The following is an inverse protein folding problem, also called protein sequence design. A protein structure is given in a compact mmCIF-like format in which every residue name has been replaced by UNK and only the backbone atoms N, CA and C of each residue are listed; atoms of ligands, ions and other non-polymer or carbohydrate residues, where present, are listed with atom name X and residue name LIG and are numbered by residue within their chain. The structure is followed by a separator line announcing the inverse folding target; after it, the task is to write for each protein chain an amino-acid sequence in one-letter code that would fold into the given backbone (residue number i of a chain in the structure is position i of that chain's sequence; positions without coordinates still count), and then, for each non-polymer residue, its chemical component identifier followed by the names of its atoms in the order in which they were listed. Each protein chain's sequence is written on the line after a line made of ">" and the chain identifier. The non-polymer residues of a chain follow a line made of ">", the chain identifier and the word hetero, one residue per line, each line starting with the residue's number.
data_IF_740353347054
#
_entry.id   IF_740353347054
#
_cell.length_a   1.000
_cell.length_b   1.000
_cell.length_c   1.000
_cell.angle_alpha   90.00
_cell.angle_beta   90.00
_cell.angle_gamma   90.00
#
_symmetry.space_group_name_H-M   'P 1'
#
loop_
_entity.id
_entity.type
_entity.pdbx_description
1 polymer ?
#
# COMPACT_ATOMS: atom_id res chain seq x y z
N UNK A 1 9.38 8.95 2.15
CA UNK A 1 9.55 7.65 3.38
C UNK A 1 11.29 7.96 3.41
N UNK A 2 11.66 8.58 2.50
CA UNK A 2 13.47 8.54 3.30
C UNK A 2 13.98 9.34 4.59
N UNK A 3 12.98 10.43 5.20
CA UNK A 3 13.06 10.63 6.40
C UNK A 3 12.76 8.85 7.84
N UNK A 4 11.35 8.55 7.69
CA UNK A 4 11.38 7.70 8.04
C UNK A 4 12.28 6.09 8.45
N UNK A 5 13.10 5.70 7.06
CA UNK A 5 13.92 4.99 7.00
C UNK A 5 14.90 5.26 7.54
N UNK A 6 15.46 6.70 7.66
CA UNK A 6 16.67 7.38 8.42
C UNK A 6 16.77 7.13 9.57
N UNK A 7 15.52 7.14 10.26
CA UNK A 7 15.05 7.06 11.49
C UNK A 7 14.50 5.19 11.69
N UNK A 8 15.25 4.26 11.49
CA UNK A 8 14.87 2.83 11.66
C UNK A 8 13.67 2.61 11.29
N UNK A 9 12.38 3.31 11.23
CA UNK A 9 11.18 3.24 11.50
C UNK A 9 10.21 2.21 10.04
N UNK A 10 9.71 1.88 10.03
CA UNK A 10 8.83 1.17 9.02
C UNK A 10 7.59 1.34 9.64
N UNK A 11 6.79 1.88 8.38
CA UNK A 11 5.26 1.84 8.41
C UNK A 11 4.54 1.41 8.41
N UNK A 12 4.66 0.27 7.67
CA UNK A 12 3.45 -0.77 7.24
C UNK A 12 2.30 -0.75 6.82
N UNK A 13 2.04 0.40 6.61
CA UNK A 13 0.31 0.90 6.29
C UNK A 13 0.51 1.70 5.25
N UNK A 14 1.38 2.56 4.38
CA UNK A 14 1.67 3.39 3.54
C UNK A 14 0.85 3.00 2.42
N UNK A 15 -0.07 4.09 2.22
CA UNK A 15 -1.18 4.07 1.08
C UNK A 15 -1.92 5.47 0.83
N UNK A 16 -2.59 5.89 0.11
CA UNK A 16 -3.04 7.20 -0.53
C UNK A 16 -3.79 7.86 0.95
N UNK A 17 -4.89 6.84 1.27
CA UNK A 17 -5.47 7.06 2.40
C UNK A 17 -5.10 7.66 3.75
N UNK A 18 -3.73 6.97 3.75
CA UNK A 18 -2.26 7.97 4.74
C UNK A 18 -1.59 9.16 4.52
N UNK A 19 -2.11 9.07 3.28
CA UNK A 19 -1.34 10.84 2.79
C UNK A 19 -2.61 12.01 2.88
N UNK A 20 -1.68 12.52 4.15
CA UNK A 20 -3.16 13.73 3.96
C UNK A 20 -2.16 15.55 3.57
N UNK A 21 -3.66 15.60 2.65
CA UNK A 21 -2.80 16.54 2.22
C UNK A 21 -3.13 18.12 2.97
N UNK A 22 -2.26 19.19 3.20
CA UNK A 22 -2.43 20.22 3.64
C UNK A 22 -2.10 21.36 3.50
N UNK A 23 -2.53 22.40 3.75
CA UNK A 23 -2.51 23.80 3.51
C UNK A 23 -1.35 24.10 2.20
N UNK A 24 -0.64 24.48 1.54
CA UNK A 24 -0.12 24.82 0.24
C UNK A 24 0.18 23.59 -0.88
N UNK A 25 -1.44 22.43 -0.16
CA UNK A 25 -0.85 21.17 -1.38
C UNK A 25 0.75 20.21 -0.59
N UNK A 26 0.75 20.70 0.63
CA UNK A 26 1.76 19.55 0.98
C UNK A 26 1.45 18.33 1.96
N UNK A 27 2.03 17.64 1.10
CA UNK A 27 1.78 16.02 1.75
C UNK A 27 2.07 15.30 2.94
N UNK A 28 1.66 15.54 3.77
CA UNK A 28 2.12 14.55 5.39
C UNK A 28 1.42 13.08 5.38
N UNK A 29 2.37 12.17 5.73
CA UNK A 29 2.47 11.04 5.94
C UNK A 29 2.00 10.83 7.43
N UNK A 30 0.78 10.05 7.65
CA UNK A 30 0.09 9.52 8.49
C UNK A 30 -0.53 8.60 9.11
N UNK A 31 -0.65 8.37 10.34
CA UNK A 31 -1.46 7.12 10.01
C UNK A 31 -0.83 5.78 10.96
N UNK A 32 -0.21 5.98 12.14
CA UNK A 32 1.21 4.89 12.02
C UNK A 32 0.54 3.25 12.63
N UNK A 33 -1.04 3.42 12.79
CA UNK A 33 -1.52 1.68 13.31
C UNK A 33 -3.09 2.12 13.95
N UNK A 34 -3.55 2.61 12.94
CA UNK A 34 -5.64 2.73 13.88
C UNK A 34 -6.14 2.34 12.32
N UNK A 35 -6.74 1.01 12.48
CA UNK A 35 -8.13 0.56 11.53
C UNK A 35 -9.09 1.61 11.98
N UNK A 36 -9.26 2.26 10.37
CA UNK A 36 -10.67 3.67 10.88
C UNK A 36 -11.71 2.21 9.84
N UNK A 37 -12.80 2.75 10.75
CA UNK A 37 -14.31 1.75 9.88
C UNK A 37 -14.74 2.20 8.28
N UNK A 38 -14.26 3.12 8.06
CA UNK A 38 -14.55 4.10 6.81
C UNK A 38 -13.99 3.64 5.74
N UNK A 39 -12.60 2.73 6.07
CA UNK A 39 -11.97 1.97 5.09
C UNK A 39 -12.08 -0.12 5.39
N UNK A 40 -12.88 -0.22 5.66
CA UNK A 40 -13.42 -1.74 6.38
C UNK A 40 -12.76 -2.47 5.00
N UNK A 41 -13.31 -2.35 3.70
CA UNK A 41 -12.81 -3.02 2.46
C UNK A 41 -11.39 -3.55 2.33
N UNK A 42 -10.60 -2.01 2.63
CA UNK A 42 -8.99 -2.41 2.21
C UNK A 42 -7.92 -3.48 3.29
N UNK A 43 -8.77 -3.39 4.69
CA UNK A 43 -8.35 -4.12 5.68
C UNK A 43 -8.99 -5.75 5.37
N UNK A 44 -8.58 -6.64 5.68
CA UNK A 44 -8.27 -8.04 5.75
C UNK A 44 -7.97 -8.64 6.80
N UNK A 45 -8.83 -9.68 7.44
CA UNK A 45 -8.28 -10.61 8.36
C UNK A 45 -7.53 -11.61 7.84
N UNK A 46 -6.07 -12.07 7.70
CA UNK A 46 -5.38 -13.12 7.82
C UNK A 46 -5.79 -14.48 8.92
N UNK A 47 -6.18 -15.26 8.92
CA UNK A 47 -6.11 -15.98 9.95
C UNK A 47 -5.12 -16.16 11.43
N UNK A 48 -5.55 -15.98 12.27
CA UNK A 48 -4.40 -15.75 13.44
C UNK A 48 -4.10 -13.81 13.46
N UNK A 49 -4.25 -13.56 12.66
CA UNK A 49 -3.37 -12.03 12.82
C UNK A 49 -4.39 -11.26 12.47
N UNK A 50 -3.60 -9.30 13.16
CA UNK A 50 -5.02 -8.48 13.09
C UNK A 50 -5.00 -8.23 11.52
N UNK A 51 -6.08 -7.15 11.40
CA UNK A 51 -6.70 -6.65 10.23
C UNK A 51 -5.33 -6.23 9.50
N UNK A 52 -4.96 -6.11 8.25
CA UNK A 52 -4.10 -5.94 6.95
C UNK A 52 -4.36 -5.69 5.91
N UNK A 53 -3.85 -4.72 5.66
CA UNK A 53 -3.56 -3.78 4.54
C UNK A 53 -3.45 -4.85 2.79
N UNK A 54 -4.17 -5.91 2.60
CA UNK A 54 -3.03 -6.97 1.90
C UNK A 54 -2.98 -6.33 0.58
N UNK A 55 -3.87 -5.43 -0.23
CA UNK A 55 -3.44 -4.96 -1.25
C UNK A 55 -2.33 -3.58 -1.58
N UNK A 56 -1.79 -3.64 -0.27
CA UNK A 56 -0.56 -2.89 -0.62
C UNK A 56 0.67 -3.73 -0.03
N UNK A 57 0.46 -4.44 0.71
CA UNK A 57 2.21 -5.43 1.38
C UNK A 57 2.52 -5.84 0.14
N UNK A 58 3.77 -6.32 0.69
CA UNK A 58 4.69 -7.43 -0.36
C UNK A 58 5.08 -8.40 -0.04
N UNK A 59 5.03 -9.33 -0.69
CA UNK A 59 4.65 -10.47 -0.45
C UNK A 59 5.15 -11.86 0.60
N UNK A 60 6.38 -10.84 1.36
CA UNK A 60 7.41 -11.21 2.62
C UNK A 60 7.02 -10.81 4.03
N UNK A 61 5.84 -9.38 3.48
CA UNK A 61 5.09 -9.15 4.67
C UNK A 61 3.35 -10.04 4.59
N UNK A 62 3.18 -10.53 4.08
CA UNK A 62 2.12 -11.01 3.79
C UNK A 62 2.26 -12.56 4.28
N UNK A 63 3.35 -12.95 3.41
CA UNK A 63 3.77 -14.86 3.79
C UNK A 63 4.80 -15.20 5.42
N UNK A 64 5.04 -13.83 5.54
CA UNK A 64 5.72 -14.47 6.87
C UNK A 64 5.84 -12.97 7.90
N UNK A 65 5.03 -12.13 7.72
CA UNK A 65 5.12 -10.85 8.65
C UNK A 65 6.04 -10.34 9.04
N UNK A 66 7.32 -10.06 7.98
CA UNK A 66 8.44 -9.46 7.98
C UNK A 66 8.37 -8.16 7.28
N UNK A 67 8.08 -7.24 8.23
CA UNK A 67 8.17 -5.49 7.73
C UNK A 67 9.68 -5.20 8.01
N UNK A 68 9.96 -4.07 6.66
CA UNK A 68 11.25 -4.03 6.65
C UNK A 68 11.00 -2.05 6.16
N UNK A 69 12.24 -1.19 5.46
CA UNK A 69 12.28 -0.36 4.56
C UNK A 69 11.67 -1.06 3.34
N UNK A 70 12.25 -1.85 2.62
CA UNK A 70 11.75 -2.87 1.77
C UNK A 70 10.54 -2.39 1.07
N UNK A 71 9.73 -3.11 2.19
CA UNK A 71 8.31 -3.32 2.22
C UNK A 71 7.42 -2.17 2.60
N UNK A 72 8.08 -1.06 2.96
CA UNK A 72 7.54 0.18 2.62
C UNK A 72 7.74 0.80 1.37
N UNK A 73 8.54 0.42 0.90
CA UNK A 73 9.04 0.72 -1.08
C UNK A 73 8.01 0.02 -1.82
N UNK A 74 7.67 -1.25 -1.55
CA UNK A 74 6.86 -1.69 -2.18
C UNK A 74 5.49 -1.39 -1.79
N UNK A 75 4.87 -0.89 -1.09
CA UNK A 75 3.67 0.02 -0.05
C UNK A 75 4.09 1.52 -1.18
N UNK A 76 5.08 1.89 -1.50
CA UNK A 76 5.05 3.27 -1.79
C UNK A 76 4.43 2.88 -3.74
N UNK A 77 5.25 2.09 -4.16
CA UNK A 77 4.75 1.54 -5.49
C UNK A 77 2.78 1.69 -5.41
N UNK A 78 2.68 0.74 -4.61
CA UNK A 78 0.88 0.83 -5.00
C UNK A 78 0.58 1.97 -4.74
N UNK A 79 1.17 3.25 -3.94
CA UNK A 79 0.50 4.84 -3.13
C UNK A 79 0.67 5.25 -4.73
N UNK A 80 1.88 5.05 -5.20
CA UNK A 80 2.14 5.69 -6.86
C UNK A 80 0.81 5.13 -7.68
N UNK A 81 0.59 4.10 -7.81
CA UNK A 81 -0.23 3.56 -8.63
C UNK A 81 -1.59 4.53 -8.07
N UNK A 82 -2.22 4.33 -6.68
CA UNK A 82 -3.20 4.70 -6.77
C UNK A 82 -3.26 6.10 -7.08
N UNK A 83 -2.35 7.18 -7.01
CA UNK A 83 -2.25 8.40 -7.42
C UNK A 83 -2.67 8.61 -8.93
N UNK A 84 -1.79 7.74 -9.86
CA UNK A 84 -1.88 7.66 -10.84
C UNK A 84 -3.26 7.24 -11.82
N UNK A 85 -3.84 6.26 -11.02
CA UNK A 85 -5.18 6.34 -10.99
C UNK A 85 -6.63 6.96 -11.17
N UNK A 86 -6.08 8.07 -9.83
CA UNK A 86 -6.93 8.84 -9.59
C UNK A 86 -7.66 8.00 -8.48
N UNK A 87 -6.98 7.37 -7.54
CA UNK A 87 -7.88 6.82 -6.53
C UNK A 87 -8.46 5.84 -6.32
N UNK A 88 -8.27 5.12 -7.25
CA UNK A 88 -9.34 3.46 -7.73
C UNK A 88 -8.11 2.11 -6.53
N UNK A 89 -8.87 1.50 -6.30
CA UNK A 89 -8.52 0.33 -5.10
C UNK A 89 -7.42 -0.51 -5.85
N UNK A 90 -6.43 -0.72 -5.47
CA UNK A 90 -5.43 -1.74 -5.79
C UNK A 90 -5.98 -2.92 -6.39
N UNK A 91 -5.83 -3.94 -7.25
CA UNK A 91 -6.46 -5.12 -7.69
C UNK A 91 -7.88 -5.33 -7.71
N UNK A 92 -8.87 -3.45 -7.83
CA UNK A 92 -10.33 -3.75 -7.61
C UNK A 92 -11.08 -4.83 -7.65
N UNK A 93 -10.96 -5.49 -9.09
CA UNK A 93 -11.90 -6.72 -9.79
C UNK A 93 -11.49 -7.81 -9.20
N UNK A 94 -10.21 -7.97 -8.03
CA UNK A 94 -10.27 -9.27 -7.34
C UNK A 94 -10.63 -9.16 -5.82
N UNK A 95 -11.06 -10.51 -5.22
CA UNK A 95 -11.21 -10.79 -3.90
C UNK A 95 -9.69 -10.80 -3.31
N UNK A 96 -9.89 -10.13 -1.67
CA UNK A 96 -8.28 -10.25 -1.03
C UNK A 96 -7.53 -11.44 -1.26
N UNK A 97 -8.30 -12.95 -1.11
CA UNK A 97 -7.29 -14.34 -1.39
C UNK A 97 -6.98 -14.13 -2.73
N UNK A 98 -7.81 -13.84 -3.70
CA UNK A 98 -6.95 -13.56 -4.86
C UNK A 98 -5.43 -12.90 -5.31
N UNK A 99 -6.39 -11.41 -4.20
CA UNK A 99 -5.19 -10.61 -4.48
C UNK A 99 -3.46 -11.43 -3.43
N UNK A 100 -3.89 -12.09 -2.76
CA UNK A 100 -2.57 -12.88 -1.90
C UNK A 100 -1.77 -13.75 -3.09
N UNK A 101 -2.94 -14.34 -3.92
CA UNK A 101 -2.42 -15.32 -4.70
C UNK A 101 -1.52 -14.55 -6.15
N UNK A 102 -1.33 -13.38 -6.56
CA UNK A 102 -1.61 -12.79 -7.47
C UNK A 102 -0.10 -12.10 -6.87
N UNK A 103 -0.10 -11.74 -5.86
CA UNK A 103 1.00 -11.02 -5.38
C UNK A 103 2.08 -12.08 -5.49
N UNK A 104 1.83 -13.41 -4.80
CA UNK A 104 2.60 -14.26 -4.37
C UNK A 104 3.38 -15.05 -6.05
N UNK A 105 2.50 -14.61 -6.74
CA UNK A 105 3.24 -14.95 -8.41
C UNK A 105 3.93 -13.85 -8.80
N UNK A 106 3.93 -12.54 -8.54
CA UNK A 106 4.53 -11.04 -9.27
C UNK A 106 3.49 -10.70 -10.01
N UNK A 107 1.93 -11.05 -10.04
CA UNK A 107 1.21 -10.36 -11.12
C UNK A 107 0.74 -8.84 -10.40
N UNK A 108 1.54 -7.59 -11.57
CA UNK A 108 1.45 -6.51 -10.65
C UNK A 108 0.62 -5.58 -11.04
N UNK A 109 -0.03 -4.71 -11.26
CA UNK A 109 -1.12 -3.94 -11.06
C UNK A 109 -0.39 -3.25 -12.60
N UNK A 110 -1.21 -3.11 -13.51
CA UNK A 110 -1.50 -2.55 -15.00
C UNK A 110 -0.94 -0.81 -14.77
N UNK A 111 -0.27 -0.63 -15.82
CA UNK A 111 -0.12 0.46 -15.96
C UNK A 111 -1.52 1.69 -16.10
N UNK A 112 -1.53 2.61 -15.35
CA UNK A 112 -2.67 3.62 -15.18
C UNK A 112 -2.71 4.24 -16.19
N UNK A 113 -3.95 4.53 -16.91
CA UNK A 113 -3.46 5.06 -18.53
C UNK A 113 -2.89 6.61 -18.44
N UNK A 114 -3.03 7.19 -17.32
CA UNK A 114 -1.97 8.49 -17.31
C UNK A 114 -1.12 8.74 -16.98
N UNK A 115 -0.51 7.20 -16.31
CA UNK A 115 0.41 7.54 -15.54
C UNK A 115 1.93 7.51 -16.59
N UNK A 116 3.05 8.63 -16.56
CA UNK A 116 4.24 8.42 -16.81
C UNK A 116 5.56 7.46 -17.19
N UNK A 117 5.90 7.20 -18.16
CA UNK A 117 6.65 5.50 -18.34
C UNK A 117 7.59 6.06 -17.59
N UNK A 118 7.75 6.87 -17.30
CA UNK A 118 9.38 7.17 -15.96
C UNK A 118 9.15 6.46 -14.76
N UNK A 119 7.42 6.90 -14.06
CA UNK A 119 7.25 6.78 -13.30
C UNK A 119 6.39 4.81 -13.00
N UNK A 120 6.29 4.35 -13.94
CA UNK A 120 5.66 3.25 -13.84
C UNK A 120 6.83 2.27 -14.03
N UNK A 121 8.04 2.35 -15.07
CA UNK A 121 8.72 1.69 -15.20
C UNK A 121 10.28 1.21 -13.88
#
# INVERSE_FOLDING_TARGET
>A
MKYLSSMNFVHRDLAARNCLVADQRVIKIADFGLVRSCYEKDYYKVMHRTWLPVRWMSQEAIQYGRFSEATDVWSFGVTLWEIYSYGRQPYESYSHQDVIELISVRSLLECPQNCPTNIYR
#
